data_IF_930447109782
#
_entry.id   IF_930447109782
#
_cell.length_a   1.000
_cell.length_b   1.000
_cell.length_c   1.000
_cell.angle_alpha   90.00
_cell.angle_beta   90.00
_cell.angle_gamma   90.00
#
_symmetry.space_group_name_H-M   'P 1'
#
loop_
_entity.id
_entity.type
_entity.pdbx_description
1 polymer ?
#
# COMPACT_ATOMS: atom_id res chain seq x y z
N UNK A 1 27.27 21.93 9.05
CA UNK A 1 26.15 23.11 8.74
C UNK A 1 24.97 22.06 9.18
N UNK A 2 24.51 22.36 10.84
CA UNK A 2 23.34 21.83 11.04
C UNK A 2 21.79 22.36 10.06
N UNK A 3 21.67 21.15 9.11
CA UNK A 3 20.37 21.25 8.85
C UNK A 3 19.02 21.81 9.75
N UNK A 4 18.58 22.43 9.42
CA UNK A 4 17.78 23.32 10.16
C UNK A 4 16.35 22.29 9.58
N UNK A 5 15.74 21.88 11.19
CA UNK A 5 14.42 20.68 10.74
C UNK A 5 13.22 21.42 9.68
N UNK A 6 12.93 20.51 8.69
CA UNK A 6 11.83 21.25 7.75
C UNK A 6 10.76 20.87 8.40
N UNK A 7 9.64 22.05 8.50
CA UNK A 7 8.26 21.75 8.52
C UNK A 7 7.30 20.33 7.76
N UNK A 8 6.30 19.73 9.18
CA UNK A 8 6.11 19.30 8.60
C UNK A 8 5.39 19.01 6.93
N UNK A 9 4.72 19.68 6.80
CA UNK A 9 4.64 20.34 5.42
C UNK A 9 5.13 20.36 4.27
N UNK A 10 7.10 20.55 4.52
CA UNK A 10 7.83 20.18 3.70
C UNK A 10 8.25 18.35 3.77
N UNK A 11 8.34 17.91 4.62
CA UNK A 11 8.30 16.36 4.73
C UNK A 11 7.37 15.50 4.00
N UNK A 12 5.97 15.98 4.26
CA UNK A 12 4.71 15.10 3.67
C UNK A 12 5.01 14.79 1.66
N UNK A 13 5.31 13.85 1.93
CA UNK A 13 5.25 13.11 0.78
C UNK A 13 5.33 11.20 0.66
N UNK A 14 7.02 11.15 0.67
CA UNK A 14 7.30 9.97 0.86
C UNK A 14 6.57 8.69 1.72
N UNK A 15 6.25 9.45 3.11
CA UNK A 15 5.44 8.13 3.86
C UNK A 15 4.30 8.23 3.34
N UNK A 16 3.57 9.39 2.80
CA UNK A 16 2.15 8.97 2.71
C UNK A 16 2.04 8.13 1.15
N UNK A 17 2.59 8.58 0.32
CA UNK A 17 2.79 7.68 -1.17
C UNK A 17 3.27 6.49 -1.16
N UNK A 18 3.92 5.90 -0.22
CA UNK A 18 4.35 4.75 -0.09
C UNK A 18 3.13 3.56 0.38
N UNK A 19 2.77 4.32 1.59
CA UNK A 19 1.77 3.78 2.60
C UNK A 19 0.42 3.38 1.69
N UNK A 20 -0.15 4.54 0.65
CA UNK A 20 -1.37 4.40 -0.45
C UNK A 20 -0.85 3.50 -1.09
N UNK A 21 0.11 3.36 -1.16
CA UNK A 21 0.92 2.17 -2.99
C UNK A 21 0.75 1.45 -2.53
N UNK A 22 0.34 0.61 -1.11
CA UNK A 22 -0.27 -0.84 -0.48
C UNK A 22 -1.57 -0.88 -1.24
N UNK A 23 -2.58 0.07 -1.25
CA UNK A 23 -3.66 -0.04 -2.02
C UNK A 23 -3.59 -0.09 -3.30
N UNK A 24 -2.69 -1.04 -3.44
CA UNK A 24 -3.05 -1.71 -5.63
C UNK A 24 -3.54 -2.22 -5.72
N UNK A 25 -4.03 -2.63 -7.11
CA UNK A 25 -5.14 -3.53 -7.77
C UNK A 25 -5.48 -5.04 -7.32
N UNK A 26 -3.94 -5.86 -6.79
CA UNK A 26 -3.83 -6.97 -6.17
C UNK A 26 -4.38 -7.00 -5.15
N UNK A 27 -3.83 -5.89 -3.81
CA UNK A 27 -4.18 -5.92 -2.67
C UNK A 27 -5.86 -5.00 -2.70
N UNK A 28 -6.06 -4.78 -2.76
CA UNK A 28 -8.21 -4.27 -3.54
C UNK A 28 -8.63 -5.24 -3.48
N UNK A 29 -8.27 -6.24 -4.20
CA UNK A 29 -8.71 -7.63 -4.75
C UNK A 29 -8.74 -8.55 -3.62
N UNK A 30 -7.66 -8.97 -2.80
CA UNK A 30 -7.77 -9.34 -1.84
C UNK A 30 -9.00 -8.73 -0.67
N UNK A 31 -8.79 -8.02 -0.44
CA UNK A 31 -10.12 -7.20 0.51
C UNK A 31 -11.45 -7.14 0.19
N UNK A 32 -11.24 -7.19 -1.05
CA UNK A 32 -12.73 -7.38 -1.74
C UNK A 32 -13.30 -8.92 -1.24
N UNK A 33 -12.20 -10.02 -1.92
CA UNK A 33 -12.26 -11.68 -1.43
C UNK A 33 -12.38 -12.01 -0.17
N UNK A 34 -11.56 -11.04 1.02
CA UNK A 34 -11.89 -10.39 2.32
C UNK A 34 -12.78 -10.78 2.84
N UNK A 35 -13.99 -9.37 2.28
CA UNK A 35 -14.94 -9.29 2.76
C UNK A 35 -16.30 -9.76 1.93
N UNK A 36 -16.39 -9.90 1.19
CA UNK A 36 -17.25 -10.55 0.05
C UNK A 36 -17.42 -12.28 0.52
N UNK A 37 -16.38 -12.87 1.03
CA UNK A 37 -16.36 -14.44 1.06
C UNK A 37 -16.85 -14.64 3.00
N UNK A 38 -16.07 -13.56 3.95
CA UNK A 38 -15.53 -13.43 4.99
C UNK A 38 -16.27 -12.99 5.85
N UNK A 39 -17.05 -11.61 4.79
CA UNK A 39 -17.57 -10.86 5.80
C UNK A 39 -16.86 -9.64 6.59
N UNK A 40 -17.38 -9.13 7.91
CA UNK A 40 -16.48 -8.72 8.49
C UNK A 40 -15.31 -8.92 9.68
N UNK A 41 -15.16 -10.45 9.33
CA UNK A 41 -14.03 -11.13 10.19
C UNK A 41 -12.87 -10.83 10.38
N UNK A 42 -12.36 -10.28 9.10
CA UNK A 42 -11.10 -10.00 8.85
C UNK A 42 -10.79 -8.45 9.02
N UNK A 43 -11.66 -7.76 9.62
CA UNK A 43 -11.85 -5.93 10.04
C UNK A 43 -10.36 -5.92 11.00
N UNK A 44 -10.85 -7.01 11.91
CA UNK A 44 -9.66 -7.20 13.48
C UNK A 44 -7.66 -6.95 12.93
N UNK A 45 -7.99 -8.14 12.10
CA UNK A 45 -6.65 -8.19 11.48
C UNK A 45 -5.97 -6.84 11.02
N UNK A 46 -6.60 -6.37 9.90
CA UNK A 46 -6.19 -5.07 9.56
C UNK A 46 -6.05 -3.87 9.89
N UNK A 47 -6.49 -3.61 11.56
CA UNK A 47 -6.40 -2.88 12.53
C UNK A 47 -5.21 -3.33 13.02
N UNK A 48 -4.52 -4.87 13.11
CA UNK A 48 -3.52 -5.32 13.68
C UNK A 48 -2.22 -4.98 12.69
N UNK A 49 -2.47 -5.16 11.57
CA UNK A 49 -1.65 -4.83 10.35
C UNK A 49 -0.79 -4.23 10.16
N UNK A 50 -1.47 -2.19 10.95
CA UNK A 50 -0.98 -1.21 11.07
C UNK A 50 0.36 -1.40 11.43
N UNK A 51 0.44 -1.83 12.66
CA UNK A 51 1.78 -2.06 13.16
C UNK A 51 2.95 -2.94 12.87
N UNK A 52 2.82 -3.71 12.10
CA UNK A 52 4.00 -4.47 11.14
C UNK A 52 4.43 -3.34 9.79
N UNK A 53 3.37 -3.23 9.53
CA UNK A 53 2.89 -2.03 8.46
C UNK A 53 4.36 -0.88 8.47
N UNK A 54 3.78 -0.24 9.41
CA UNK A 54 4.38 0.88 10.02
C UNK A 54 5.86 0.98 10.68
N UNK A 55 6.45 -0.15 11.04
CA UNK A 55 7.72 -0.65 11.59
C UNK A 55 8.69 -0.50 10.52
N UNK A 56 8.22 -1.70 9.22
CA UNK A 56 9.05 -1.78 7.85
C UNK A 56 9.09 -0.19 7.64
N UNK A 57 8.13 0.19 7.35
CA UNK A 57 7.84 1.40 6.52
C UNK A 57 8.96 2.94 7.23
N UNK A 58 8.78 2.34 8.38
CA UNK A 58 9.56 3.04 9.25
C UNK A 58 11.02 3.22 9.18
N UNK A 59 11.35 2.14 9.36
CA UNK A 59 12.29 1.87 9.22
C UNK A 59 13.29 2.02 7.85
N UNK A 60 12.87 1.84 6.59
CA UNK A 60 13.29 1.82 5.50
C UNK A 60 13.57 3.52 5.60
N UNK A 61 12.47 4.51 6.11
CA UNK A 61 12.54 5.87 5.93
C UNK A 61 13.66 6.25 7.03
N UNK A 62 13.62 5.85 8.19
CA UNK A 62 14.65 6.28 8.85
C UNK A 62 16.40 5.84 8.24
N UNK A 63 16.32 4.75 7.94
CA UNK A 63 17.57 4.47 7.33
C UNK A 63 18.07 5.36 5.70
N UNK A 64 17.02 5.10 5.41
CA UNK A 64 17.12 6.85 4.18
C UNK A 64 17.25 7.73 4.63
N UNK A 65 17.11 8.43 5.73
CA UNK A 65 17.38 9.68 5.99
C UNK A 65 18.83 9.93 6.88
N UNK A 66 19.14 9.23 7.45
CA UNK A 66 20.27 9.30 8.09
C UNK A 66 21.69 8.35 7.15
N UNK A 67 21.09 7.62 6.30
CA UNK A 67 22.39 6.73 5.51
C UNK A 67 22.28 8.03 4.45
N UNK A 68 21.46 8.84 3.86
CA UNK A 68 21.59 9.26 2.25
C UNK A 68 21.41 8.38 1.20
N UNK A 69 21.21 6.74 1.41
CA UNK A 69 21.47 5.55 0.62
C UNK A 69 20.30 5.16 0.48
N UNK A 70 19.92 4.75 -0.95
CA UNK A 70 19.12 3.65 -1.29
C UNK A 70 19.02 2.75 -0.49
N UNK A 71 18.34 0.96 -0.59
CA UNK A 71 18.28 -0.08 -0.20
C UNK A 71 19.80 -1.38 -0.47
N UNK A 72 19.27 -0.96 -1.73
CA UNK A 72 20.55 -1.76 -2.53
C UNK A 72 21.83 -1.70 -2.28
N UNK A 73 22.21 -0.53 -1.86
CA UNK A 73 22.90 0.39 -2.08
C UNK A 73 23.94 0.29 -0.62
N UNK A 74 23.02 0.09 0.52
CA UNK A 74 22.80 -0.70 1.60
C UNK A 74 23.38 -1.78 1.45
N UNK A 75 22.87 -2.85 1.40
CA UNK A 75 23.39 -3.93 1.14
C UNK A 75 24.25 -4.16 0.59
N UNK A 76 24.79 -3.85 -0.75
CA UNK A 76 26.21 -3.58 -1.17
C UNK A 76 27.30 -3.64 -0.42
N UNK A 77 27.17 -2.10 0.41
CA UNK A 77 27.96 -2.08 1.72
C UNK A 77 28.21 -2.87 2.63
N UNK A 78 27.56 -3.41 2.96
CA UNK A 78 27.77 -4.66 3.85
C UNK A 78 28.02 -5.60 3.78
N UNK A 79 26.99 -6.32 2.74
CA UNK A 79 26.92 -7.79 2.06
C UNK A 79 27.94 -8.07 1.01
N UNK A 80 28.44 -6.94 0.18
CA UNK A 80 28.87 -7.33 -0.65
C UNK A 80 28.19 -7.22 -2.10
N UNK A 81 29.14 -7.28 -3.00
CA UNK A 81 28.16 -7.10 -4.62
C UNK A 81 27.24 -8.27 -5.05
N UNK A 82 27.41 -9.58 -4.83
CA UNK A 82 26.58 -10.59 -4.72
C UNK A 82 24.90 -10.61 -4.39
N UNK A 83 24.84 -10.04 -2.75
CA UNK A 83 23.73 -10.13 -2.06
C UNK A 83 23.02 -8.93 -2.61
N UNK A 84 23.96 -7.86 -2.68
CA UNK A 84 23.48 -6.60 -3.64
C UNK A 84 22.86 -6.83 -5.01
N UNK A 85 23.43 -8.00 -5.78
CA UNK A 85 22.92 -8.87 -6.96
C UNK A 85 21.45 -9.40 -7.08
N UNK A 86 21.34 -10.12 -5.68
CA UNK A 86 20.08 -11.31 -5.76
C UNK A 86 19.11 -10.63 -5.22
N UNK A 87 19.79 -8.99 -4.28
CA UNK A 87 18.58 -8.09 -3.94
C UNK A 87 17.78 -7.38 -4.70
N UNK A 88 18.40 -7.05 -5.45
CA UNK A 88 18.23 -6.26 -6.63
C UNK A 88 17.24 -6.84 -7.69
N UNK A 89 17.76 -8.53 -8.33
CA UNK A 89 17.34 -9.36 -9.20
C UNK A 89 15.49 -9.68 -8.56
N UNK A 90 15.80 -9.86 -7.11
CA UNK A 90 14.42 -10.39 -6.41
C UNK A 90 13.47 -9.34 -6.23
N UNK A 91 13.88 -8.30 -6.14
CA UNK A 91 12.83 -7.10 -6.06
C UNK A 91 12.18 -6.93 -7.67
N UNK A 92 13.20 -6.81 -8.58
CA UNK A 92 12.91 -6.69 -9.79
C UNK A 92 11.96 -7.86 -10.18
N UNK A 93 12.15 -8.76 -10.22
CA UNK A 93 11.05 -10.28 -10.36
C UNK A 93 9.97 -9.80 -9.66
N UNK A 94 9.69 -9.82 -8.55
CA UNK A 94 8.36 -9.15 -7.71
C UNK A 94 7.81 -8.06 -8.27
N UNK A 95 8.78 -7.25 -8.39
CA UNK A 95 8.08 -6.06 -8.51
C UNK A 95 7.01 -6.31 -10.62
N UNK A 96 7.92 -6.96 -11.45
CA UNK A 96 7.28 -7.64 -12.36
C UNK A 96 6.04 -8.15 -12.06
N UNK A 97 5.74 -8.88 -11.16
CA UNK A 97 4.82 -9.89 -11.08
C UNK A 97 3.36 -8.74 -10.27
N UNK A 98 4.03 -7.66 -9.36
CA UNK A 98 3.09 -6.64 -8.94
C UNK A 98 2.48 -5.82 -10.14
N UNK A 99 3.16 -6.01 -11.11
CA UNK A 99 2.99 -5.19 -12.84
C UNK A 99 1.76 -6.05 -13.24
N UNK A 100 2.12 -7.00 -13.34
CA UNK A 100 0.81 -7.95 -14.18
C UNK A 100 -0.60 -7.63 -13.34
N UNK A 101 -0.23 -7.28 -11.74
CA UNK A 101 -0.98 -7.27 -11.29
C UNK A 101 -2.06 -5.62 -11.71
N UNK A 102 -1.41 -5.01 -11.41
CA UNK A 102 -1.98 -3.61 -11.83
C UNK A 102 -2.72 -3.78 -12.60
N UNK A 103 -1.84 -4.19 -14.06
CA UNK A 103 -2.51 -4.08 -16.19
C UNK A 103 -3.83 -5.17 -15.54
N UNK A 104 -3.63 -5.89 -14.62
CA UNK A 104 -5.07 -6.43 -14.61
C UNK A 104 -6.04 -6.02 -13.68
N UNK A 105 -5.59 -5.22 -13.20
CA UNK A 105 -6.78 -4.01 -12.44
C UNK A 105 -7.04 -3.37 -13.18
N UNK A 106 -6.33 -2.05 -14.35
CA UNK A 106 -6.68 -1.65 -15.60
C UNK A 106 -7.68 -2.46 -16.44
N UNK A 107 -7.43 -3.68 -16.74
CA UNK A 107 -8.54 -4.28 -17.77
C UNK A 107 -9.73 -4.42 -17.13
N UNK A 108 -9.47 -4.40 -15.61
CA UNK A 108 -11.04 -5.20 -15.05
C UNK A 108 -12.22 -3.80 -15.42
N UNK A 109 -11.24 -2.87 -14.64
CA UNK A 109 -11.75 -1.54 -14.86
C UNK A 109 -12.32 -0.65 -15.98
N UNK A 110 -11.25 -1.02 -16.86
CA UNK A 110 -11.84 -0.87 -18.45
C UNK A 110 -12.44 -1.94 -18.87
N UNK A 111 -12.67 -3.19 -18.82
CA UNK A 111 -14.41 -4.16 -18.88
C UNK A 111 -15.34 -3.42 -18.30
N UNK A 112 -15.89 -2.89 -17.02
CA UNK A 112 -16.53 -2.38 -16.98
C UNK A 112 -17.06 -1.45 -16.88
N UNK A 113 -15.91 -0.32 -17.31
CA UNK A 113 -16.35 0.78 -18.10
C UNK A 113 -16.93 1.06 -19.76
N UNK A 114 -16.82 -0.36 -20.30
CA UNK A 114 -16.79 -0.59 -21.41
C UNK A 114 -15.67 -0.14 -22.79
N UNK A 115 -14.67 0.50 -22.03
CA UNK A 115 -13.58 1.05 -22.62
C UNK A 115 -12.92 -0.55 -23.39
N UNK A 116 -12.51 -0.51 -24.77
CA UNK A 116 -11.91 -1.86 -25.13
C UNK A 116 -9.97 -2.07 -24.65
N UNK A 117 -10.17 -3.05 -24.34
CA UNK A 117 -8.94 -2.99 -23.37
C UNK A 117 -7.72 -2.84 -24.08
N UNK A 118 -7.49 -2.77 -24.98
CA UNK A 118 -5.89 -2.47 -26.00
C UNK A 118 -5.81 -0.81 -25.88
N UNK A 119 -6.79 -0.10 -26.38
CA UNK A 119 -6.94 1.18 -25.17
C UNK A 119 -6.53 1.10 -24.23
N UNK A 120 -6.70 1.12 -23.59
CA UNK A 120 -6.77 1.42 -21.98
C UNK A 120 -5.26 0.90 -21.34
N UNK A 121 -4.87 -0.55 -22.07
CA UNK A 121 -3.58 -0.95 -21.81
C UNK A 121 -2.70 -0.21 -22.20
N UNK A 122 -2.38 -0.02 -23.65
CA UNK A 122 -2.06 1.32 -24.50
C UNK A 122 -1.78 2.35 -23.56
N UNK A 123 -2.61 3.37 -23.06
CA UNK A 123 -3.33 4.58 -22.72
C UNK A 123 -2.29 4.32 -21.19
N UNK A 124 -2.59 3.51 -20.35
CA UNK A 124 -1.82 3.11 -19.48
C UNK A 124 -0.31 3.13 -19.44
N UNK A 125 -0.05 2.39 -20.31
CA UNK A 125 1.56 1.88 -20.32
C UNK A 125 2.13 3.33 -20.82
N UNK A 126 1.79 4.08 -21.67
CA UNK A 126 2.06 5.40 -22.56
C UNK A 126 1.80 6.44 -21.48
N UNK A 127 0.81 6.83 -20.18
CA UNK A 127 0.84 7.55 -19.03
C UNK A 127 2.07 7.10 -18.19
N UNK A 128 2.08 5.97 -17.73
CA UNK A 128 3.02 5.63 -16.53
C UNK A 128 4.61 5.89 -17.17
N UNK A 129 5.07 5.47 -18.88
CA UNK A 129 6.24 5.34 -19.16
C UNK A 129 6.34 7.49 -18.85
N UNK A 130 5.45 8.12 -19.60
CA UNK A 130 6.32 9.49 -19.61
C UNK A 130 6.37 9.98 -17.93
N UNK A 131 5.72 9.48 -16.81
CA UNK A 131 5.84 9.62 -16.01
C UNK A 131 7.23 9.19 -15.45
N UNK A 132 7.86 8.45 -15.74
CA UNK A 132 9.52 7.73 -15.22
C UNK A 132 10.39 8.56 -16.14
N UNK A 133 9.89 8.80 -17.12
CA UNK A 133 10.17 9.76 -18.31
C UNK A 133 10.78 11.20 -18.08
N UNK A 134 9.88 11.92 -17.30
CA UNK A 134 10.08 12.98 -16.49
C UNK A 134 10.97 13.27 -15.39
N UNK A 135 11.73 11.86 -14.89
CA UNK A 135 13.10 12.23 -14.26
C UNK A 135 13.33 13.29 -13.27
N UNK A 136 12.32 13.55 -12.50
CA UNK A 136 11.62 14.65 -11.92
C UNK A 136 10.90 14.15 -10.46
N UNK A 137 11.34 13.58 -9.28
CA UNK A 137 11.07 13.35 -8.32
C UNK A 137 9.60 14.38 -7.75
N UNK A 138 9.74 15.37 -7.57
CA UNK A 138 8.91 16.06 -7.20
C UNK A 138 7.64 16.86 -8.24
N UNK A 139 7.79 15.97 -9.89
CA UNK A 139 6.90 16.04 -10.39
C UNK A 139 5.80 14.38 -10.32
N UNK A 140 6.41 13.33 -10.15
CA UNK A 140 5.67 12.28 -9.96
C UNK A 140 5.21 12.51 -8.33
N UNK A 141 5.81 12.91 -7.34
CA UNK A 141 5.40 13.19 -6.16
C UNK A 141 3.79 13.88 -6.06
N UNK A 142 3.64 14.59 -6.85
CA UNK A 142 2.63 15.92 -6.31
C UNK A 142 1.31 14.77 -7.61
N UNK A 143 1.99 14.22 -8.59
CA UNK A 143 0.87 13.55 -9.52
C UNK A 143 0.23 12.33 -8.48
N UNK A 144 1.55 11.25 -7.72
CA UNK A 144 1.26 10.90 -6.82
C UNK A 144 0.54 11.20 -5.67
N UNK A 145 0.59 11.80 -5.08
CA UNK A 145 -0.14 12.52 -4.45
C UNK A 145 -1.69 13.02 -4.67
N UNK A 146 -2.31 13.44 -5.87
CA UNK A 146 -3.11 13.77 -6.18
C UNK A 146 -3.76 11.98 -6.87
N UNK A 147 -3.14 11.36 -7.46
CA UNK A 147 -3.87 9.65 -7.20
C UNK A 147 -4.13 9.15 -6.25
N UNK A 148 -3.18 9.01 -4.95
CA UNK A 148 -3.72 9.17 -3.28
C UNK A 148 -5.17 9.37 -2.89
N UNK A 149 -5.54 10.73 -3.04
CA UNK A 149 -6.88 11.34 -3.09
C UNK A 149 -7.98 10.63 -3.84
N UNK A 150 -7.61 10.18 -4.88
CA UNK A 150 -8.88 9.16 -5.64
C UNK A 150 -9.28 7.98 -4.55
N UNK A 151 -8.30 7.32 -3.84
CA UNK A 151 -8.32 6.40 -3.14
C UNK A 151 -9.34 6.34 -2.20
N UNK A 152 -9.83 7.71 -1.20
CA UNK A 152 -10.34 8.08 -0.65
C UNK A 152 -12.23 7.96 -0.74
N UNK A 153 -12.38 7.74 -2.50
CA UNK A 153 -13.57 7.14 -2.94
C UNK A 153 -14.31 5.64 -2.35
N UNK A 154 -13.44 4.50 -1.40
CA UNK A 154 -13.53 3.71 -0.91
C UNK A 154 -14.27 3.90 -0.27
N UNK A 155 -13.80 5.18 0.85
CA UNK A 155 -14.53 5.59 1.87
C UNK A 155 -16.24 5.94 1.72
N UNK A 156 -16.49 6.75 0.70
CA UNK A 156 -17.72 6.30 0.45
C UNK A 156 -18.36 5.35 0.05
N UNK A 157 -17.90 4.29 -0.73
CA UNK A 157 -18.14 3.01 -1.30
C UNK A 157 -18.72 2.74 0.08
N UNK A 158 -17.93 2.32 0.99
CA UNK A 158 -18.34 1.82 2.45
C UNK A 158 -19.65 2.63 3.05
N UNK A 159 -19.67 3.80 2.82
CA UNK A 159 -20.86 4.45 3.29
C UNK A 159 -22.57 4.11 2.66
N UNK A 160 -22.23 4.09 0.89
CA UNK A 160 -23.51 3.17 0.01
C UNK A 160 -22.97 2.11 0.39
N UNK A 161 -22.64 1.09 0.48
CA UNK A 161 -22.86 -0.09 1.00
C UNK A 161 -24.02 -0.15 1.88
N UNK A 162 -24.08 0.32 2.84
CA UNK A 162 -24.78 0.88 4.57
C UNK A 162 -24.78 -0.65 5.40
N UNK A 163 -23.73 -0.39 5.79
CA UNK A 163 -22.73 -2.41 6.39
C UNK A 163 -23.88 -2.12 7.59
N UNK A 164 -24.21 -3.61 8.12
CA UNK A 164 -24.40 -3.81 9.30
C UNK A 164 -23.44 -2.98 10.50
N UNK A 165 -24.09 -2.10 11.64
CA UNK A 165 -23.00 -1.96 12.75
C UNK A 165 -22.67 -3.13 13.49
N UNK A 166 -24.14 -3.89 13.88
CA UNK A 166 -23.90 -4.98 14.80
C UNK A 166 -22.95 -6.15 14.25
N UNK A 167 -23.36 -6.43 12.98
CA UNK A 167 -22.11 -7.10 12.59
C UNK A 167 -20.55 -6.92 12.62
N UNK A 168 -20.42 -5.73 12.20
CA UNK A 168 -18.91 -4.83 11.84
C UNK A 168 -18.23 -5.45 13.31
N UNK A 169 -19.08 -4.67 14.08
CA UNK A 169 -18.86 -4.70 15.67
C UNK A 169 -18.56 -5.86 16.20
N UNK A 170 -19.19 -7.44 15.39
CA UNK A 170 -19.02 -8.70 15.84
C UNK A 170 -17.53 -9.38 15.28
N UNK A 171 -17.35 -8.34 14.19
CA UNK A 171 -16.33 -8.20 12.99
C UNK A 171 -14.96 -7.86 13.70
N UNK A 172 -15.03 -7.28 14.76
CA UNK A 172 -13.62 -6.62 15.63
C UNK A 172 -13.68 -7.78 17.00
N UNK A 173 -14.44 -8.48 17.02
CA UNK A 173 -14.44 -9.68 18.43
C UNK A 173 -12.84 -10.24 18.02
N UNK A 174 -12.03 -10.28 18.90
CA UNK A 174 -10.40 -11.39 18.58
C UNK A 174 -10.85 -13.02 19.13
N UNK A 175 -12.09 -12.93 19.70
CA UNK A 175 -12.70 -14.63 19.99
C UNK A 175 -13.13 -15.28 18.67
N UNK A 176 -12.77 -14.83 17.34
CA UNK A 176 -13.58 -15.43 16.04
C UNK A 176 -12.56 -16.85 15.84
N UNK A 177 -13.41 -18.16 15.72
CA UNK A 177 -12.68 -19.32 15.34
C UNK A 177 -11.99 -18.89 13.59
N UNK A 178 -10.70 -19.15 14.04
CA UNK A 178 -9.80 -19.06 12.70
C UNK A 178 -9.57 -20.88 12.23
N UNK A 179 -10.36 -21.75 12.44
CA UNK A 179 -10.02 -23.18 12.49
C UNK A 179 -10.71 -23.49 11.05
N UNK A 180 -11.16 -22.66 9.84
CA UNK A 180 -11.70 -22.78 8.44
C UNK A 180 -10.22 -22.42 8.15
N UNK A 181 -9.56 -23.41 7.07
CA UNK A 181 -8.80 -23.41 6.76
C UNK A 181 -9.16 -22.27 5.40
N UNK A 182 -9.74 -22.31 4.98
CA UNK A 182 -9.84 -20.76 4.03
C UNK A 182 -9.85 -19.59 4.50
N UNK A 183 -10.01 -19.37 5.84
CA UNK A 183 -9.78 -17.90 6.42
C UNK A 183 -8.43 -18.45 6.66
N UNK A 184 -8.28 -19.31 7.45
CA UNK A 184 -6.57 -19.31 7.85
C UNK A 184 -5.55 -18.88 6.46
N UNK A 185 -5.96 -19.63 5.30
CA UNK A 185 -5.40 -18.82 3.98
C UNK A 185 -5.28 -17.43 3.97
N UNK A 186 -6.34 -17.21 4.11
CA UNK A 186 -7.07 -15.84 3.55
C UNK A 186 -6.29 -14.79 4.80
N UNK A 187 -6.51 -15.09 5.95
CA UNK A 187 -5.55 -14.29 6.79
C UNK A 187 -3.89 -14.33 6.31
N UNK A 188 -3.57 -15.58 6.30
CA UNK A 188 -2.08 -15.58 5.50
C UNK A 188 -1.96 -14.73 4.26
N UNK A 189 -2.45 -14.27 3.66
CA UNK A 189 -2.57 -14.24 2.75
C UNK A 189 -2.57 -12.56 2.53
N UNK A 190 -3.28 -11.94 3.39
CA UNK A 190 -3.63 -10.46 3.84
C UNK A 190 -2.27 -10.16 5.03
N UNK A 191 -1.78 -10.92 5.27
CA UNK A 191 -0.21 -10.87 6.76
C UNK A 191 0.78 -10.34 5.03
N UNK A 192 0.37 -11.36 4.38
CA UNK A 192 1.95 -11.17 3.18
C UNK A 192 1.34 -10.01 2.57
N UNK A 193 0.21 -9.88 1.73
CA UNK A 193 0.21 -9.01 1.32
C UNK A 193 1.06 -7.05 1.93
N UNK A 194 0.65 -6.93 2.94
CA UNK A 194 0.84 -5.63 4.07
C UNK A 194 2.12 -5.02 3.98
N UNK A 195 2.96 -6.44 3.43
CA UNK A 195 4.61 -5.96 3.11
C UNK A 195 5.15 -6.08 2.47
N UNK A 196 4.81 -5.47 1.27
CA UNK A 196 5.24 -5.35 0.19
C UNK A 196 6.97 -5.02 -0.16
N UNK A 197 7.19 -5.76 -0.69
CA UNK A 197 8.99 -5.84 -0.68
C UNK A 197 9.29 -4.72 -1.59
N UNK A 198 8.68 -3.99 -2.81
CA UNK A 198 9.09 -2.61 -3.60
C UNK A 198 8.93 -1.59 -2.42
N UNK A 199 8.04 -1.61 -1.88
CA UNK A 199 7.37 -0.48 -0.45
C UNK A 199 8.90 0.12 -0.41
N UNK A 200 9.63 -1.07 0.30
CA UNK A 200 10.55 -1.03 1.57
C UNK A 200 11.44 -0.04 0.84
N UNK A 201 11.68 -0.41 -0.75
CA UNK A 201 12.68 0.23 -1.50
C UNK A 201 12.62 1.54 -1.91
N UNK A 202 10.73 1.82 -2.28
CA UNK A 202 10.62 3.21 -2.93
C UNK A 202 10.69 4.12 -1.59
N UNK A 203 10.11 3.61 -0.40
CA UNK A 203 10.09 4.25 0.80
C UNK A 203 11.53 5.11 1.14
N UNK A 204 12.49 4.21 1.01
CA UNK A 204 13.98 4.60 1.56
C UNK A 204 14.50 5.25 0.27
N UNK A 205 14.20 5.10 -1.37
CA UNK A 205 14.93 5.56 -1.83
C UNK A 205 14.17 7.21 -2.05
N UNK A 206 12.81 7.50 -1.97
CA UNK A 206 11.97 8.84 -2.18
C UNK A 206 12.52 9.62 -0.83
N UNK A 207 12.51 9.31 0.28
CA UNK A 207 13.39 9.85 1.67
C UNK A 207 14.32 10.84 1.27
N UNK A 208 15.18 10.00 0.06
CA UNK A 208 16.76 10.16 -0.19
C UNK A 208 16.29 11.11 -1.43
N UNK A 209 15.59 11.24 -1.89
CA UNK A 209 15.57 12.07 -3.16
C UNK A 209 14.57 13.21 -2.91
N UNK A 210 13.90 13.04 -2.05
CA UNK A 210 13.11 14.39 -1.17
C UNK A 210 14.11 15.08 -0.33
N UNK A 211 15.92 14.16 -0.11
CA UNK A 211 16.80 14.84 0.87
C UNK A 211 15.89 14.99 2.17
N UNK A 212 15.22 14.30 2.35
CA UNK A 212 15.56 14.24 4.06
C UNK A 212 16.54 13.64 4.64
N UNK A 213 16.68 14.84 6.09
CA UNK A 213 17.86 14.27 6.77
C UNK A 213 17.19 13.67 8.12
N UNK A 214 18.22 13.25 8.99
CA UNK A 214 18.11 13.05 10.60
C UNK A 214 17.18 13.90 11.50
N UNK A 215 17.54 14.82 11.16
CA UNK A 215 16.34 16.04 11.66
C UNK A 215 15.19 16.05 11.20
N UNK A 216 14.87 15.01 10.34
CA UNK A 216 13.06 14.69 9.57
C UNK A 216 12.51 13.71 10.38
N UNK A 217 13.15 12.84 10.66
CA UNK A 217 12.92 11.43 11.00
C UNK A 217 11.93 11.54 12.26
N UNK A 218 11.40 12.72 13.04
CA UNK A 218 10.40 12.26 13.60
C UNK A 218 9.37 12.68 13.11
N UNK A 219 9.16 13.96 11.96
CA UNK A 219 8.47 14.54 10.94
C UNK A 219 7.76 13.03 10.10
N UNK A 220 8.85 12.58 9.52
CA UNK A 220 9.07 11.46 8.99
C UNK A 220 8.03 10.17 9.22
N UNK A 221 8.31 10.08 10.53
CA UNK A 221 7.85 8.70 11.32
C UNK A 221 6.44 8.85 11.72
N UNK A 222 5.36 10.12 11.64
CA UNK A 222 4.50 10.64 11.81
C UNK A 222 4.09 10.54 10.55
N UNK A 223 4.24 11.08 9.55
CA UNK A 223 4.00 10.85 8.47
C UNK A 223 3.52 9.19 8.06
N UNK A 224 4.42 8.49 8.37
CA UNK A 224 4.38 7.08 7.87
C UNK A 224 3.26 6.75 8.52
N UNK A 225 3.05 7.20 9.55
CA UNK A 225 1.90 6.50 10.63
C UNK A 225 0.67 6.79 10.12
N UNK A 226 0.35 8.29 9.65
CA UNK A 226 -0.52 8.51 9.34
C UNK A 226 -1.24 8.08 8.09
N UNK A 227 -0.04 7.57 7.18
CA UNK A 227 -0.04 7.17 5.87
C UNK A 227 -0.77 5.20 6.13
N UNK A 228 0.32 4.70 7.23
CA UNK A 228 -0.32 3.48 7.20
C UNK A 228 -1.78 3.07 8.10
N UNK A 229 -2.07 4.31 8.55
CA UNK A 229 -3.37 3.97 9.62
C UNK A 229 -4.70 4.50 8.30
N UNK A 230 -4.55 5.40 7.51
CA UNK A 230 -5.09 6.12 5.95
C UNK A 230 -5.40 4.66 5.31
N UNK A 231 -4.67 3.90 4.80
CA UNK A 231 -4.04 2.72 3.95
C UNK A 231 -4.73 1.95 4.92
N UNK A 232 -4.64 0.91 6.02
CA UNK A 232 -5.27 0.12 6.65
C UNK A 232 -7.11 0.77 6.75
N UNK A 233 -6.93 1.95 7.04
CA UNK A 233 -8.49 2.55 6.90
C UNK A 233 -9.50 2.07 5.73
N UNK A 234 -8.99 2.36 4.75
CA UNK A 234 -9.61 2.44 3.30
C UNK A 234 -9.26 0.80 2.96
N UNK A 235 -8.23 0.00 2.82
CA UNK A 235 -8.64 -1.41 2.86
C UNK A 235 -9.63 -2.11 3.95
N UNK A 236 -10.14 -1.82 4.99
CA UNK A 236 -10.92 -1.80 5.76
C UNK A 236 -12.48 -1.12 5.06
N UNK A 237 -12.66 0.29 4.67
CA UNK A 237 -13.60 0.27 3.92
C UNK A 237 -14.10 -0.72 2.54
N UNK A 238 -12.95 -1.08 1.57
CA UNK A 238 -12.93 -2.33 1.24
C UNK A 238 -13.95 -3.03 1.64
N UNK A 239 -13.09 -3.87 2.53
CA UNK A 239 -13.45 -5.11 2.98
C UNK A 239 -15.41 -5.21 3.60
N UNK A 240 -15.48 -3.45 4.18
CA UNK A 240 -16.58 -3.21 4.48
C UNK A 240 -17.59 -3.40 3.89
N UNK A 241 -17.71 -2.50 2.57
CA UNK A 241 -18.31 -2.20 1.03
C UNK A 241 -18.57 -4.04 0.84
N UNK A 242 -17.15 -4.71 0.45
CA UNK A 242 -17.94 -6.02 -0.03
C UNK A 242 -18.25 -6.88 0.44
N UNK A 243 -18.02 -6.90 1.70
CA UNK A 243 -19.17 -7.33 2.49
C UNK A 243 -20.47 -7.35 2.79
N UNK A 244 -21.18 -6.28 2.81
CA UNK A 244 -22.47 -5.65 2.88
C UNK A 244 -23.08 -5.75 1.40
N UNK A 245 -22.30 -5.53 0.50
CA UNK A 245 -22.74 -6.26 -1.00
C UNK A 245 -23.49 -7.52 -1.13
N UNK A 246 -22.20 -8.58 -0.50
CA UNK A 246 -22.38 -9.94 -0.83
C UNK A 246 -23.32 -10.92 0.03
N UNK A 247 -24.14 -11.62 -0.67
CA UNK A 247 -25.30 -12.37 -0.02
C UNK A 247 -25.16 -13.42 0.90
N UNK A 248 -24.01 -13.19 1.43
CA UNK A 248 -23.29 -14.18 2.38
C UNK A 248 -23.20 -13.56 3.51
N UNK A 249 -23.44 -12.37 4.04
CA UNK A 249 -24.06 -11.70 5.54
C UNK A 249 -25.10 -12.51 5.93
N UNK A 250 -26.24 -13.28 5.54
CA UNK A 250 -27.13 -13.71 6.25
C UNK A 250 -26.96 -14.63 7.22
N UNK A 251 -26.13 -15.35 8.02
CA UNK A 251 -25.47 -16.13 8.53
C UNK A 251 -24.54 -15.72 10.07
N UNK A 252 -24.69 -14.85 10.54
CA UNK A 252 -23.65 -14.45 11.51
C UNK A 252 -24.50 -13.64 12.54
#
# INVERSE_FOLDING_TARGET
MRSKEKGFLSVFGPGWITMMADMDAPSTAAAIASGSEFGYRLVLLMLILIVPLYIFQEMAARLGAVTGKGFISLVKERYGKKASAVTAGGVFFVDGLSYVGEFAGIATGAELLGIPLLYALLMAFTFHTVIVFTKSYTKVEKMLMIISGFLLLFVVMAFISRPNPSALLRGLSPLQSYLDPSLAFMVTADIGAVIMPFMIFYQQSAVVDKKLSETDVSAEKLETLLGGIATQFLMICVIVASAAVSKNVGSL
#
